data_IF_164733935205
#
_entry.id   IF_164733935205
#
_cell.length_a   1.000
_cell.length_b   1.000
_cell.length_c   1.000
_cell.angle_alpha   90.00
_cell.angle_beta   90.00
_cell.angle_gamma   90.00
#
_symmetry.space_group_name_H-M   'P 1'
#
loop_
_entity.id
_entity.type
_entity.pdbx_description
1 polymer ?
#
# COMPACT_ATOMS: atom_id res chain seq x y z
N UNK A 1 45.96 24.01 -0.60
CA UNK A 1 45.24 22.70 -1.27
C UNK A 1 44.90 21.58 -0.80
N UNK A 2 44.10 21.09 -0.57
CA UNK A 2 42.90 20.89 -1.14
C UNK A 2 41.48 20.40 -0.09
N UNK A 3 40.37 21.16 0.01
CA UNK A 3 39.77 21.12 0.70
C UNK A 3 38.69 19.62 0.11
N UNK A 4 38.31 18.52 0.64
CA UNK A 4 37.72 17.33 0.27
C UNK A 4 36.44 17.26 1.64
N UNK A 5 35.09 17.37 0.70
CA UNK A 5 33.97 17.60 1.36
C UNK A 5 33.42 15.71 1.81
N UNK A 6 32.09 16.23 2.65
CA UNK A 6 31.77 15.14 3.09
C UNK A 6 30.92 14.18 1.98
N UNK A 7 30.38 12.90 2.45
CA UNK A 7 29.36 12.52 1.76
C UNK A 7 28.87 11.33 3.01
N UNK A 8 27.80 12.36 3.98
CA UNK A 8 27.16 11.27 4.90
C UNK A 8 26.60 9.58 4.48
N UNK A 9 27.03 8.67 5.66
CA UNK A 9 25.95 7.69 5.03
C UNK A 9 24.60 7.76 5.05
N UNK A 10 24.21 8.04 3.67
CA UNK A 10 22.46 8.30 3.66
C UNK A 10 22.08 6.57 4.60
N UNK A 11 21.65 6.68 5.39
CA UNK A 11 20.88 6.06 6.02
C UNK A 11 19.43 5.38 5.09
N UNK A 12 19.18 5.37 4.57
CA UNK A 12 17.87 4.96 3.74
C UNK A 12 16.82 4.76 4.91
N UNK A 13 16.47 5.73 5.18
CA UNK A 13 15.32 5.31 6.30
C UNK A 13 14.40 4.36 5.55
N UNK A 14 13.63 3.61 5.65
CA UNK A 14 12.75 2.55 4.91
C UNK A 14 11.47 3.70 4.77
N UNK A 15 11.85 4.07 3.38
CA UNK A 15 10.19 4.83 3.02
C UNK A 15 9.20 3.93 3.35
N UNK A 16 8.39 4.24 3.76
CA UNK A 16 7.17 3.38 4.56
C UNK A 16 5.83 3.76 2.81
N UNK A 17 6.52 3.60 1.80
CA UNK A 17 5.87 3.68 0.91
C UNK A 17 5.83 2.75 -0.70
N UNK A 18 5.38 1.35 0.07
CA UNK A 18 5.46 0.53 -1.11
C UNK A 18 4.07 0.23 -0.36
N UNK A 19 3.09 1.05 -1.63
CA UNK A 19 1.66 -0.08 -1.89
C UNK A 19 1.17 -0.65 -3.16
N UNK A 20 2.88 -0.22 -4.06
CA UNK A 20 3.31 -1.27 -5.21
C UNK A 20 4.45 -1.09 -5.58
N UNK A 21 5.14 -2.02 -5.81
CA UNK A 21 6.46 -2.59 -5.97
C UNK A 21 7.49 -1.65 -6.13
N UNK A 22 8.74 -1.78 -5.48
CA UNK A 22 9.95 -1.00 -5.76
C UNK A 22 10.37 -0.16 -6.66
N UNK A 23 10.30 1.52 -6.40
CA UNK A 23 9.87 2.11 -8.00
C UNK A 23 8.86 2.50 -8.19
N UNK A 24 7.96 2.13 -7.78
CA UNK A 24 6.79 2.70 -8.81
C UNK A 24 5.78 3.62 -7.69
N UNK A 25 5.56 4.91 -8.11
CA UNK A 25 4.90 5.94 -7.30
C UNK A 25 3.91 5.57 -6.46
N UNK A 26 3.65 5.35 -5.68
CA UNK A 26 2.24 5.23 -4.98
C UNK A 26 0.74 5.60 -5.68
N UNK A 27 -0.04 5.17 -6.26
CA UNK A 27 -1.06 5.72 -6.87
C UNK A 27 -2.19 6.41 -6.14
N UNK A 28 -1.89 5.68 -4.89
CA UNK A 28 -3.03 6.38 -3.50
C UNK A 28 -1.39 6.59 -2.72
N UNK A 29 -1.82 8.10 -1.87
CA UNK A 29 -1.52 8.73 -0.92
C UNK A 29 -1.82 8.09 0.32
N UNK A 30 -2.81 7.41 0.19
CA UNK A 30 -4.00 7.14 1.78
C UNK A 30 -4.11 5.56 1.36
N UNK A 31 -3.43 4.62 2.87
CA UNK A 31 -4.45 3.23 3.00
C UNK A 31 -5.47 3.19 2.46
N UNK A 32 -6.91 4.40 3.14
CA UNK A 32 -8.22 4.39 2.61
C UNK A 32 -8.69 4.67 1.58
N UNK A 33 -7.64 5.53 0.66
CA UNK A 33 -8.22 5.49 -0.61
C UNK A 33 -7.84 4.40 -1.13
N UNK A 34 -7.02 3.73 -1.32
CA UNK A 34 -6.61 2.24 -1.82
C UNK A 34 -7.44 1.14 -1.82
N UNK A 35 -8.39 1.43 -0.14
CA UNK A 35 -9.15 0.51 0.24
C UNK A 35 -10.48 0.65 -0.37
N UNK A 36 -11.14 2.02 -0.74
CA UNK A 36 -12.26 2.44 -1.37
C UNK A 36 -12.28 2.71 -2.80
N UNK A 37 -11.35 2.44 -3.31
CA UNK A 37 -11.23 2.00 -4.86
C UNK A 37 -11.30 0.80 -5.10
N UNK A 38 -10.78 0.03 -4.42
CA UNK A 38 -10.41 -1.50 -4.69
C UNK A 38 -11.95 -2.09 -4.01
N UNK A 39 -12.66 -1.62 -2.93
CA UNK A 39 -13.73 -2.08 -3.01
C UNK A 39 -14.85 -1.21 -3.73
N UNK A 40 -15.01 -0.14 -4.38
CA UNK A 40 -15.76 0.57 -5.62
C UNK A 40 -15.89 -0.44 -6.82
N UNK A 41 -14.21 -1.19 -6.86
CA UNK A 41 -13.56 -1.55 -8.42
C UNK A 41 -14.17 -3.11 -8.47
N UNK A 42 -14.35 -3.41 -6.95
CA UNK A 42 -15.26 -5.28 -6.66
C UNK A 42 -16.65 -5.51 -6.94
N UNK A 43 -17.37 -4.23 -7.99
CA UNK A 43 -18.93 -4.14 -7.84
C UNK A 43 -19.51 -5.68 -8.35
N UNK A 44 -18.66 -6.41 -8.21
CA UNK A 44 -19.37 -7.91 -8.69
C UNK A 44 -18.84 -8.78 -7.38
N UNK A 45 -20.40 -9.05 -6.93
CA UNK A 45 -20.02 -10.30 -6.12
C UNK A 45 -19.61 -10.11 -4.96
N UNK A 46 -19.84 -11.89 -3.84
CA UNK A 46 -18.66 -12.11 -2.89
C UNK A 46 -17.15 -11.81 -2.83
N UNK A 47 -16.72 -11.88 -2.34
CA UNK A 47 -14.59 -11.63 -2.17
C UNK A 47 -13.84 -11.43 -1.02
N UNK A 48 -12.86 -10.84 -1.20
CA UNK A 48 -12.12 -10.38 -0.09
C UNK A 48 -10.60 -9.57 -0.93
N UNK A 49 -10.38 -8.71 -0.07
CA UNK A 49 -9.34 -7.86 -0.15
C UNK A 49 -8.81 -8.08 0.82
N UNK A 50 -7.45 -8.53 0.49
CA UNK A 50 -5.89 -8.55 0.95
C UNK A 50 -5.13 -7.67 1.11
N UNK A 51 -4.77 -7.44 2.94
CA UNK A 51 -3.98 -6.19 2.49
C UNK A 51 -1.85 -7.09 2.88
N UNK A 52 -1.50 -6.49 2.02
CA UNK A 52 0.12 -6.72 2.63
C UNK A 52 1.00 -6.63 3.03
N UNK A 53 1.58 -6.74 4.14
CA UNK A 53 2.26 -5.66 4.52
C UNK A 53 3.96 -5.72 4.01
N UNK A 54 5.23 -4.80 3.73
CA UNK A 54 6.16 -4.46 3.62
C UNK A 54 7.03 -6.19 3.04
N UNK A 55 6.57 -7.14 3.76
CA UNK A 55 7.09 -8.55 3.21
C UNK A 55 6.39 -9.57 2.39
N UNK A 56 5.49 -8.73 1.88
CA UNK A 56 4.64 -9.36 1.41
C UNK A 56 3.30 -10.90 1.74
N UNK A 57 2.98 -10.15 2.95
CA UNK A 57 2.63 -11.51 4.13
C UNK A 57 1.63 -11.01 4.42
N UNK A 58 -0.10 -11.86 4.55
CA UNK A 58 -1.24 -11.27 4.77
C UNK A 58 -1.47 -10.28 5.40
N UNK A 59 -1.62 -9.22 6.34
CA UNK A 59 -2.03 -8.30 7.50
C UNK A 59 -2.95 -8.41 7.99
N UNK A 60 -3.98 -7.95 6.63
CA UNK A 60 -5.47 -8.20 7.18
C UNK A 60 -6.18 -8.78 5.83
N UNK A 61 -7.16 -9.30 6.25
CA UNK A 61 -8.53 -9.63 5.18
C UNK A 61 -9.86 -8.70 5.68
N UNK A 62 -10.45 -7.90 4.47
CA UNK A 62 -12.01 -7.07 4.13
C UNK A 62 -12.36 -8.26 3.38
N UNK A 63 -13.45 -9.11 3.92
CA UNK A 63 -14.26 -10.04 3.50
C UNK A 63 -15.25 -9.11 2.80
N UNK A 64 -15.80 -9.32 2.07
CA UNK A 64 -17.24 -8.71 1.27
C UNK A 64 -18.43 -9.64 0.58
N UNK A 65 -19.66 -9.65 0.93
CA UNK A 65 -20.58 -10.44 0.53
C UNK A 65 -21.65 -9.46 0.12
N UNK A 66 -22.68 -9.77 -1.11
CA UNK A 66 -23.72 -9.66 -1.35
C UNK A 66 -24.66 -9.26 0.06
N UNK A 67 -24.81 -9.78 0.64
CA UNK A 67 -25.84 -9.91 1.78
C UNK A 67 -25.52 -8.55 3.13
N UNK A 68 -24.20 -8.26 3.42
CA UNK A 68 -24.23 -7.25 4.04
C UNK A 68 -24.69 -5.76 3.80
N UNK A 69 -24.57 -5.86 1.90
CA UNK A 69 -25.34 -4.35 1.66
C UNK A 69 -26.72 -4.38 1.95
N UNK A 70 -27.02 -3.55 3.26
CA UNK A 70 -28.45 -3.12 3.65
C UNK A 70 -28.58 -1.77 3.02
N UNK A 71 -29.82 -2.18 1.82
CA UNK A 71 -30.23 -0.85 0.25
C UNK A 71 -31.03 0.11 2.25
#
# INVERSE_FOLDING_TARGET
MRLGAAKTAREWAKSPDEFEARGVEPVFLKQDQAINYAQSRASFRCGEIRILDSSGEVERIIAFNETDRKL
#
